data_IF_307576829656
#
_entry.id   IF_307576829656
#
_cell.length_a   1.000
_cell.length_b   1.000
_cell.length_c   1.000
_cell.angle_alpha   90.00
_cell.angle_beta   90.00
_cell.angle_gamma   90.00
#
_symmetry.space_group_name_H-M   'P 1'
#
loop_
_entity.id
_entity.type
_entity.pdbx_description
1 polymer ?
#
# COMPACT_ATOMS: atom_id res chain seq x y z
N UNK A 1 17.30 -7.03 24.80
CA UNK A 1 17.64 -7.10 23.44
C UNK A 1 17.28 -5.42 22.90
N UNK A 2 18.28 -5.74 22.00
CA UNK A 2 17.89 -4.17 21.20
C UNK A 2 17.51 -4.59 19.60
N UNK A 3 16.25 -3.84 19.05
CA UNK A 3 15.66 -3.67 17.84
C UNK A 3 17.01 -3.19 16.66
N UNK A 4 17.06 -3.87 15.31
CA UNK A 4 17.83 -3.57 14.64
C UNK A 4 17.37 -3.12 13.15
N UNK A 5 16.25 -3.51 12.51
CA UNK A 5 15.90 -3.22 12.17
C UNK A 5 13.89 -3.20 12.25
N UNK A 6 12.65 -2.71 11.62
CA UNK A 6 11.51 -2.46 11.35
C UNK A 6 11.19 -2.71 10.36
N UNK A 7 9.91 -3.76 10.27
CA UNK A 7 9.53 -3.69 8.89
C UNK A 7 8.17 -2.68 8.94
N UNK A 8 7.52 -2.06 8.13
CA UNK A 8 6.14 -1.64 8.54
C UNK A 8 5.64 -1.54 7.28
N UNK A 9 4.20 -1.54 7.02
CA UNK A 9 3.51 -1.95 6.38
C UNK A 9 2.89 -0.36 6.25
N UNK A 10 2.24 0.06 4.57
CA UNK A 10 1.55 1.66 4.47
C UNK A 10 0.64 1.57 5.15
N UNK A 11 -0.66 0.95 4.38
CA UNK A 11 -1.90 0.85 4.48
C UNK A 11 -2.41 0.89 5.88
N UNK A 12 -3.08 2.08 6.84
CA UNK A 12 -3.82 1.50 7.84
C UNK A 12 -2.14 1.29 9.33
N UNK A 13 -1.29 1.48 8.39
CA UNK A 13 0.09 1.38 9.52
C UNK A 13 0.75 2.97 9.81
N UNK A 14 0.74 3.31 8.44
CA UNK A 14 2.00 4.54 8.13
C UNK A 14 0.99 5.83 7.40
N UNK A 15 0.03 5.08 6.63
CA UNK A 15 -0.97 5.83 5.61
C UNK A 15 -2.20 5.54 5.65
N UNK A 16 -3.20 5.91 6.11
CA UNK A 16 -4.74 6.62 5.37
C UNK A 16 -5.14 6.59 3.79
N UNK A 17 -5.10 5.50 3.13
CA UNK A 17 -5.31 5.31 1.65
C UNK A 17 -6.97 6.06 1.33
N UNK A 18 -7.87 6.19 2.58
CA UNK A 18 -9.32 6.29 2.35
C UNK A 18 -10.15 5.49 1.25
N UNK A 19 -9.13 4.54 1.08
CA UNK A 19 -10.31 3.32 -0.01
C UNK A 19 -10.87 2.80 0.78
N UNK A 20 -12.01 2.54 0.19
CA UNK A 20 -13.27 1.71 0.77
C UNK A 20 -13.21 0.31 -0.35
N UNK A 21 -11.82 -0.74 0.27
CA UNK A 21 -11.86 -1.88 -0.30
C UNK A 21 -13.27 -3.15 -0.56
N UNK A 22 -14.00 -2.61 0.43
CA UNK A 22 -15.26 -3.59 0.38
C UNK A 22 -16.12 -3.01 -0.86
N UNK A 23 -16.22 -1.14 -0.44
CA UNK A 23 -16.99 -0.89 -1.81
C UNK A 23 -16.42 -1.04 -3.29
N UNK A 24 -15.09 -0.91 -3.27
CA UNK A 24 -14.51 -1.43 -4.74
C UNK A 24 -14.59 -2.81 -4.96
N UNK A 25 -14.82 -3.75 -4.01
CA UNK A 25 -14.66 -5.60 -4.54
C UNK A 25 -16.40 -5.34 -5.04
N UNK A 26 -16.98 -4.61 -4.38
CA UNK A 26 -18.12 -4.83 -4.70
C UNK A 26 -18.67 -4.21 -6.41
N UNK A 27 -17.78 -2.88 -6.75
CA UNK A 27 -17.98 -2.62 -7.54
C UNK A 27 -17.18 -3.45 -8.95
N UNK A 28 -16.23 -3.91 -9.01
CA UNK A 28 -15.83 -4.96 -9.77
C UNK A 28 -16.61 -5.95 -10.01
N UNK A 29 -17.48 -6.43 -8.88
CA UNK A 29 -18.08 -7.69 -8.96
C UNK A 29 -17.47 -9.00 -8.58
N UNK A 30 -16.51 -8.51 -7.18
CA UNK A 30 -15.80 -9.83 -7.36
C UNK A 30 -16.60 -10.19 -5.79
N UNK A 31 -16.74 -11.66 -5.41
CA UNK A 31 -16.98 -12.40 -4.52
C UNK A 31 -15.96 -12.21 -2.90
N UNK A 32 -16.76 -12.19 -2.02
CA UNK A 32 -15.70 -11.90 -0.61
C UNK A 32 -15.10 -13.42 -0.40
N UNK A 33 -14.48 -14.26 -1.04
CA UNK A 33 -13.92 -15.62 -0.56
C UNK A 33 -12.56 -15.19 0.74
N UNK A 34 -12.09 -14.25 0.97
CA UNK A 34 -10.73 -13.88 1.81
C UNK A 34 -9.92 -13.94 1.25
N UNK A 35 -9.48 -14.08 -0.17
CA UNK A 35 -8.46 -13.37 -1.27
C UNK A 35 -8.18 -12.17 -1.26
N UNK A 36 -7.17 -11.70 -1.79
CA UNK A 36 -6.76 -10.27 -2.15
C UNK A 36 -7.44 -9.95 -3.70
N UNK A 37 -7.79 -8.70 -3.61
CA UNK A 37 -8.76 -8.44 -5.03
C UNK A 37 -7.45 -8.57 -6.52
N UNK A 38 -6.43 -8.61 -6.67
CA UNK A 38 -5.89 -9.07 -6.68
C UNK A 38 -5.52 -10.52 -7.64
N UNK A 39 -5.50 -11.13 -6.53
CA UNK A 39 -5.42 -12.58 -6.99
C UNK A 39 -6.74 -12.81 -7.63
N UNK A 40 -7.55 -12.74 -7.01
CA UNK A 40 -9.04 -13.15 -7.58
C UNK A 40 -9.01 -12.18 -8.97
N UNK A 41 -8.69 -11.00 -9.30
CA UNK A 41 -8.81 -10.66 -10.53
C UNK A 41 -7.78 -11.47 -11.86
N UNK A 42 -6.73 -11.89 -10.84
CA UNK A 42 -6.00 -13.26 -11.87
C UNK A 42 -6.98 -14.28 -12.45
N UNK A 43 -7.77 -14.92 -11.70
CA UNK A 43 -8.38 -16.22 -11.93
C UNK A 43 -10.15 -15.73 -12.62
N UNK A 44 -10.33 -14.30 -12.73
CA UNK A 44 -11.67 -13.60 -13.48
C UNK A 44 -11.34 -13.47 -15.04
N UNK A 45 -12.70 -13.68 -15.19
CA UNK A 45 -13.30 -13.35 -16.50
C UNK A 45 -12.40 -12.65 -17.32
N UNK A 46 -12.09 -12.51 -18.65
CA UNK A 46 -11.11 -11.41 -19.18
C UNK A 46 -11.95 -10.29 -19.19
N UNK A 47 -13.18 -9.53 -19.42
CA UNK A 47 -13.35 -8.89 -18.90
C UNK A 47 -14.20 -7.70 -17.47
N UNK A 48 -14.06 -9.08 -16.88
CA UNK A 48 -14.14 -8.85 -15.29
C UNK A 48 -13.01 -8.34 -15.16
N UNK A 49 -11.37 -9.06 -15.38
CA UNK A 49 -10.05 -8.83 -14.81
C UNK A 49 -10.01 -7.14 -15.20
N UNK A 50 -9.95 -7.02 -16.99
CA UNK A 50 -9.69 -5.64 -17.62
C UNK A 50 -10.42 -4.92 -16.84
N UNK A 51 -11.80 -4.74 -16.85
CA UNK A 51 -12.54 -3.66 -15.66
C UNK A 51 -11.86 -3.18 -14.28
N UNK A 52 -11.91 -4.61 -13.66
CA UNK A 52 -11.25 -4.79 -12.42
C UNK A 52 -9.83 -4.52 -11.90
N UNK A 53 -9.08 -4.16 -12.76
CA UNK A 53 -7.68 -3.92 -12.83
C UNK A 53 -8.10 -2.41 -13.16
N UNK A 54 -8.53 -1.58 -14.28
CA UNK A 54 -8.92 -0.03 -14.19
C UNK A 54 -8.87 0.41 -13.41
N UNK A 55 -10.66 -0.11 -12.28
CA UNK A 55 -10.86 0.71 -11.22
C UNK A 55 -9.95 0.67 -10.04
N UNK A 56 -8.92 -0.56 -9.99
CA UNK A 56 -8.15 -0.52 -8.59
C UNK A 56 -7.21 -0.06 -9.11
N UNK A 57 -6.54 0.59 -10.14
CA UNK A 57 -5.48 0.98 -10.48
C UNK A 57 -6.04 2.88 -10.71
N UNK A 58 -7.19 2.90 -10.24
CA UNK A 58 -7.77 4.25 -10.29
C UNK A 58 -8.02 4.85 -8.66
N UNK A 59 -8.40 3.52 -7.98
CA UNK A 59 -8.38 3.52 -6.78
C UNK A 59 -7.48 4.10 -5.82
N UNK A 60 -6.23 3.40 -6.13
CA UNK A 60 -4.81 2.98 -5.65
C UNK A 60 -4.61 4.81 -6.14
N UNK A 61 -5.00 5.26 -7.56
CA UNK A 61 -4.06 6.36 -7.54
C UNK A 61 -4.89 8.05 -6.69
N UNK A 62 -6.02 7.47 -6.68
CA UNK A 62 -6.95 8.44 -5.76
C UNK A 62 -6.41 8.41 -4.34
N UNK A 63 -6.36 6.83 -3.69
CA UNK A 63 -5.73 6.79 -2.61
C UNK A 63 -4.52 6.99 -2.45
N UNK A 64 -3.33 7.12 -3.07
CA UNK A 64 -2.37 7.70 -2.72
C UNK A 64 -2.06 9.26 -2.85
N UNK A 65 -3.25 10.11 -3.77
CA UNK A 65 -3.49 11.80 -3.77
C UNK A 65 -4.30 12.61 -3.28
N UNK A 66 -5.33 11.77 -2.50
CA UNK A 66 -6.02 12.12 -1.56
C UNK A 66 -5.66 11.32 -0.01
N UNK A 67 -4.97 10.62 0.23
CA UNK A 67 -4.73 9.93 1.57
C UNK A 67 -3.91 10.76 2.47
N UNK A 68 -3.82 10.26 3.65
CA UNK A 68 -3.46 11.14 4.99
C UNK A 68 -2.10 10.29 5.70
N UNK A 69 -1.46 10.98 5.92
CA UNK A 69 -0.22 10.09 6.96
C UNK A 69 -0.94 9.86 8.02
N UNK A 70 -1.10 8.30 8.96
CA UNK A 70 -1.41 8.38 10.23
C UNK A 70 -0.63 9.10 11.30
N UNK A 71 -1.37 9.87 12.06
CA UNK A 71 -0.41 10.92 13.24
C UNK A 71 0.66 10.10 13.82
N UNK A 72 1.69 10.90 13.91
CA UNK A 72 3.34 10.64 14.37
C UNK A 72 3.89 9.70 13.71
N UNK A 73 3.56 9.31 12.43
CA UNK A 73 4.55 8.57 11.19
C UNK A 73 5.77 9.12 10.88
N UNK A 74 5.55 10.46 10.80
CA UNK A 74 7.54 11.16 10.51
C UNK A 74 8.04 10.98 12.08
N UNK A 75 7.42 11.13 13.11
CA UNK A 75 8.15 11.03 14.66
C UNK A 75 8.78 9.67 14.42
N UNK A 76 8.15 8.45 14.52
CA UNK A 76 8.29 7.10 14.52
C UNK A 76 9.61 7.07 13.86
N UNK A 77 9.69 7.40 12.32
CA UNK A 77 10.48 7.34 11.39
C UNK A 77 11.78 7.66 11.95
N UNK A 78 11.62 9.61 12.16
CA UNK A 78 12.49 9.77 12.88
C UNK A 78 13.38 9.21 14.22
N UNK A 79 12.41 8.97 15.04
CA UNK A 79 12.97 7.97 16.33
C UNK A 79 13.43 6.99 15.98
N UNK A 80 13.63 5.85 15.01
CA UNK A 80 13.91 4.86 14.48
C UNK A 80 15.35 5.35 14.06
N UNK A 81 15.32 6.48 13.15
CA UNK A 81 16.20 6.94 12.49
C UNK A 81 17.88 7.21 13.46
N UNK A 82 17.20 8.00 14.37
CA UNK A 82 17.86 8.27 15.34
C UNK A 82 18.76 7.35 16.57
N UNK A 83 18.00 6.49 16.54
CA UNK A 83 18.91 4.59 16.88
C UNK A 83 19.03 4.39 16.24
N UNK A 84 19.38 4.53 15.23
CA UNK A 84 20.41 3.68 14.30
C UNK A 84 19.45 2.07 13.72
N UNK A 85 17.85 2.40 13.86
CA UNK A 85 17.51 1.51 13.71
C UNK A 85 16.94 1.41 11.85
N UNK A 86 17.38 0.19 11.27
CA UNK A 86 17.07 0.82 9.87
C UNK A 86 15.49 0.16 10.04
N UNK A 87 15.17 0.82 8.62
CA UNK A 87 13.66 0.71 8.25
C UNK A 87 13.37 0.53 6.72
N UNK A 88 12.15 -0.59 6.78
CA UNK A 88 12.31 -1.31 5.29
C UNK A 88 10.11 -1.19 5.52
N UNK A 89 9.68 -0.36 4.48
CA UNK A 89 8.70 -0.58 3.80
C UNK A 89 8.24 -1.77 3.10
N UNK A 90 7.19 -2.51 3.55
CA UNK A 90 6.66 -3.81 2.86
C UNK A 90 5.22 -3.68 2.57
N UNK A 91 5.23 -3.69 1.62
CA UNK A 91 3.51 -3.17 1.43
C UNK A 91 2.99 -3.77 0.28
N UNK A 92 1.58 -4.64 -0.06
CA UNK A 92 0.72 -5.00 -1.21
C UNK A 92 0.03 -3.71 -2.30
N UNK A 93 0.53 -2.61 -1.74
CA UNK A 93 0.45 -1.74 -2.78
C UNK A 93 1.35 -1.66 -3.83
N UNK A 94 1.19 -1.04 -5.02
CA UNK A 94 1.70 -0.82 -6.41
C UNK A 94 2.63 0.24 -6.33
N UNK A 95 4.21 -0.08 -6.55
CA UNK A 95 4.97 0.55 -6.90
C UNK A 95 4.74 2.36 -7.46
N UNK A 96 4.13 2.42 -8.12
CA UNK A 96 3.55 4.17 -8.51
C UNK A 96 2.98 4.41 -6.94
N UNK A 97 1.76 3.82 -6.27
CA UNK A 97 1.50 4.22 -5.52
C UNK A 97 2.09 4.95 -3.57
N UNK A 98 2.97 3.80 -3.86
CA UNK A 98 4.14 4.11 -3.11
C UNK A 98 4.79 4.97 -3.14
N UNK A 99 5.58 5.34 -4.43
CA UNK A 99 6.68 6.09 -4.97
C UNK A 99 5.45 7.79 -5.03
N UNK A 100 4.10 7.78 -4.77
CA UNK A 100 3.45 8.75 -5.09
C UNK A 100 3.58 9.18 -3.38
N UNK A 101 3.41 8.62 -2.75
CA UNK A 101 3.48 8.79 -1.09
C UNK A 101 3.92 9.27 -0.45
N UNK A 102 5.58 8.08 -1.03
CA UNK A 102 6.48 8.53 -0.31
C UNK A 102 7.26 10.12 -0.81
N UNK A 103 7.03 10.03 -1.65
CA UNK A 103 7.36 11.47 -2.57
C UNK A 103 6.49 12.91 -1.92
N UNK A 104 5.47 12.77 -1.92
CA UNK A 104 4.31 13.62 -1.01
C UNK A 104 4.44 14.41 0.30
N UNK A 105 5.08 13.25 1.02
CA UNK A 105 5.32 13.15 2.54
C UNK A 105 6.92 13.54 2.60
N UNK A 106 7.63 12.84 1.58
CA UNK A 106 9.13 12.87 1.64
C UNK A 106 9.68 11.99 2.83
N UNK A 107 9.33 11.01 2.98
CA UNK A 107 9.47 9.73 3.17
C UNK A 107 10.66 9.04 3.31
N UNK A 108 11.51 8.50 4.01
CA UNK A 108 12.38 7.25 3.25
C UNK A 108 12.57 6.26 3.95
N UNK A 109 13.05 5.35 3.31
CA UNK A 109 13.50 3.72 3.64
C UNK A 109 14.99 3.35 3.40
N UNK A 110 15.61 2.39 4.24
CA UNK A 110 16.70 1.74 3.66
C UNK A 110 16.17 1.07 2.74
N UNK A 111 15.06 0.09 2.76
CA UNK A 111 14.40 -0.67 1.70
C UNK A 111 13.01 -0.35 1.65
N UNK A 112 12.64 -0.19 0.32
CA UNK A 112 11.25 -1.05 -0.20
C UNK A 112 10.93 -1.63 -1.36
N UNK A 113 10.00 -2.45 -0.63
CA UNK A 113 9.40 -3.88 -1.16
C UNK A 113 7.77 -3.50 -1.26
N UNK A 114 7.48 -3.40 -2.83
CA UNK A 114 5.90 -3.91 -3.19
C UNK A 114 5.64 -4.98 -3.77
N UNK A 115 3.94 -4.84 -4.10
CA UNK A 115 3.66 -5.99 -4.61
C UNK A 115 4.51 -6.16 -6.21
N UNK A 116 4.83 -4.87 -6.76
CA UNK A 116 5.49 -5.70 -8.38
C UNK A 116 6.88 -5.75 -7.67
N UNK A 117 7.48 -6.18 -6.76
CA UNK A 117 9.03 -6.79 -6.37
C UNK A 117 8.79 -7.90 -6.52
N UNK A 118 7.80 -8.53 -6.31
CA UNK A 118 7.49 -10.25 -6.13
C UNK A 118 7.24 -10.67 -7.25
N UNK A 119 7.30 -10.60 -8.36
CA UNK A 119 7.03 -11.02 -9.49
C UNK A 119 8.01 -12.34 -10.41
#
# INVERSE_FOLDING_TARGET
MRIRAVLLDMDGTLFDSRIDWLALRKKIELPWDGRPILAQLRDAPSDIHAKGLALLHEAERVGAEDGELIPGTHELLESLRCHSVRCALITNNSRRSVETVLSRYRLSFDLVHTRDDGA
#
